data_IF_160942433589
#
_entry.id   IF_160942433589
#
_cell.length_a   1.000
_cell.length_b   1.000
_cell.length_c   1.000
_cell.angle_alpha   90.00
_cell.angle_beta   90.00
_cell.angle_gamma   90.00
#
_symmetry.space_group_name_H-M   'P 1'
#
loop_
_entity.id
_entity.type
_entity.pdbx_description
1 polymer ?
#
# COMPACT_ATOMS: atom_id res chain seq x y z
N UNK A 1 27.57 -61.64 -1.41
CA UNK A 1 27.94 -60.36 -0.49
C UNK A 1 26.23 -59.33 -0.93
N UNK A 2 25.48 -59.36 0.29
CA UNK A 2 25.57 -58.27 0.28
C UNK A 2 24.61 -57.40 0.09
N UNK A 3 23.17 -56.68 -0.40
CA UNK A 3 22.30 -56.02 0.10
C UNK A 3 22.48 -54.94 1.04
N UNK A 4 22.09 -53.99 0.17
CA UNK A 4 21.36 -53.10 1.78
C UNK A 4 22.06 -51.84 1.57
N UNK A 5 21.70 -50.64 0.73
CA UNK A 5 21.78 -49.70 0.98
C UNK A 5 20.65 -48.74 1.88
N UNK A 6 20.64 -48.31 2.99
CA UNK A 6 19.73 -47.91 3.94
C UNK A 6 20.03 -46.15 3.66
N UNK A 7 18.84 -46.07 2.74
CA UNK A 7 18.18 -44.42 2.31
C UNK A 7 17.20 -44.94 3.69
N UNK A 8 16.82 -44.01 4.50
CA UNK A 8 16.98 -42.41 4.54
C UNK A 8 15.65 -41.66 4.86
N UNK A 9 16.12 -41.05 6.09
CA UNK A 9 14.70 -39.94 6.77
C UNK A 9 13.60 -40.57 6.75
N UNK A 10 12.73 -41.11 7.72
CA UNK A 10 11.62 -40.32 7.96
C UNK A 10 11.18 -39.45 9.04
N UNK A 11 10.42 -39.34 8.57
CA UNK A 11 9.74 -37.98 9.73
C UNK A 11 9.96 -36.25 9.55
N UNK A 12 9.20 -35.88 8.47
CA UNK A 12 8.72 -35.16 8.45
C UNK A 12 7.22 -34.98 8.15
N UNK A 13 6.76 -35.25 10.01
CA UNK A 13 5.30 -35.71 10.17
C UNK A 13 4.91 -34.41 11.17
N UNK A 14 4.89 -33.13 11.04
CA UNK A 14 3.88 -31.95 11.33
C UNK A 14 3.20 -31.34 10.68
N UNK A 15 1.99 -32.24 10.19
CA UNK A 15 1.17 -31.42 9.64
C UNK A 15 -0.27 -31.99 10.64
N UNK A 16 -0.79 -30.54 11.54
CA UNK A 16 -1.86 -30.99 11.91
C UNK A 16 -2.04 -29.69 13.21
N UNK A 17 -2.40 -28.18 13.24
CA UNK A 17 -3.15 -27.69 13.66
C UNK A 17 -3.59 -26.47 13.07
N UNK A 18 -4.70 -26.84 11.70
CA UNK A 18 -5.30 -25.54 10.76
C UNK A 18 -5.88 -25.55 12.16
N UNK A 19 -5.79 -24.54 12.51
CA UNK A 19 -7.10 -23.37 13.56
C UNK A 19 -7.39 -22.83 12.27
N UNK A 20 -8.40 -22.83 11.69
CA UNK A 20 -9.34 -22.59 10.57
C UNK A 20 -10.80 -23.02 10.64
N UNK A 21 -11.17 -22.07 12.10
CA UNK A 21 -12.40 -22.50 11.26
C UNK A 21 -13.54 -20.88 10.81
N UNK A 22 -14.26 -21.42 10.44
CA UNK A 22 -15.23 -20.20 9.27
C UNK A 22 -15.14 -18.93 10.02
N UNK A 23 -14.30 -18.17 9.21
CA UNK A 23 -14.14 -16.97 9.99
C UNK A 23 -15.37 -15.96 9.15
N UNK A 24 -16.21 -15.79 9.99
CA UNK A 24 -17.22 -14.70 9.27
C UNK A 24 -16.70 -13.55 8.78
N UNK A 25 -17.17 -13.42 7.67
CA UNK A 25 -16.75 -12.00 6.30
C UNK A 25 -17.07 -11.04 7.40
N UNK A 26 -16.70 -9.95 7.56
CA UNK A 26 -17.07 -8.79 8.48
C UNK A 26 -16.76 -8.11 7.34
N UNK A 27 -17.58 -7.12 7.77
CA UNK A 27 -18.13 -6.31 6.09
C UNK A 27 -16.76 -5.04 6.45
N UNK A 28 -16.32 -5.32 5.52
CA UNK A 28 -14.97 -4.55 4.95
C UNK A 28 -15.32 -3.30 5.09
N UNK A 29 -14.68 -2.52 6.07
CA UNK A 29 -15.22 -0.90 6.38
C UNK A 29 -14.91 -0.24 5.39
N UNK A 30 -16.50 0.81 5.31
CA UNK A 30 -16.50 1.73 4.14
C UNK A 30 -15.35 2.35 4.68
N UNK A 31 -14.20 2.50 3.63
CA UNK A 31 -12.96 3.56 3.86
C UNK A 31 -13.45 4.92 2.92
N UNK A 32 -14.47 5.24 2.01
CA UNK A 32 -15.03 6.27 1.67
C UNK A 32 -15.41 7.34 2.20
N UNK A 33 -15.66 6.87 3.66
CA UNK A 33 -15.76 8.50 4.18
C UNK A 33 -14.76 8.62 5.34
N UNK A 34 -13.86 7.73 5.32
CA UNK A 34 -12.65 8.04 5.78
C UNK A 34 -11.82 9.37 5.61
N UNK A 35 -11.96 10.46 6.16
CA UNK A 35 -10.79 10.94 5.52
C UNK A 35 -9.49 11.83 5.74
N UNK A 36 -8.73 11.11 5.67
CA UNK A 36 -7.52 11.48 6.13
C UNK A 36 -6.72 12.49 6.47
N UNK A 37 -5.81 12.83 7.63
CA UNK A 37 -5.19 13.68 8.22
C UNK A 37 -4.31 14.30 7.22
N UNK A 38 -4.47 16.07 7.18
CA UNK A 38 -3.55 16.75 6.65
C UNK A 38 -2.41 16.77 7.46
N UNK A 39 -1.14 16.67 5.54
CA UNK A 39 0.24 16.64 6.37
C UNK A 39 0.31 17.99 6.65
N UNK A 40 1.16 18.43 7.91
CA UNK A 40 2.20 19.35 8.24
C UNK A 40 3.19 19.96 7.46
N UNK A 41 3.08 20.87 6.72
CA UNK A 41 3.87 21.59 5.87
C UNK A 41 5.04 22.56 6.73
N UNK A 42 4.84 22.59 8.38
CA UNK A 42 5.63 23.08 8.50
C UNK A 42 7.09 22.42 9.28
N UNK A 43 6.69 21.14 9.19
CA UNK A 43 7.26 20.20 9.50
C UNK A 43 8.32 19.50 8.20
N UNK A 44 7.86 19.27 7.41
CA UNK A 44 7.78 18.85 6.06
C UNK A 44 7.57 19.63 4.66
N UNK A 45 8.07 20.74 4.73
CA UNK A 45 7.78 21.24 3.41
C UNK A 45 7.78 21.14 2.08
N UNK A 46 8.35 20.27 1.12
CA UNK A 46 8.24 19.21 0.64
C UNK A 46 7.89 18.03 0.68
N UNK A 47 7.00 17.51 0.18
CA UNK A 47 6.07 15.79 0.14
C UNK A 47 4.84 16.48 -0.88
N UNK A 48 5.02 16.67 -2.19
CA UNK A 48 4.07 17.25 -2.64
C UNK A 48 3.16 16.02 -3.99
N UNK A 49 2.40 15.66 -4.28
CA UNK A 49 1.67 14.52 -4.82
C UNK A 49 0.92 15.37 -6.07
N UNK A 50 1.15 14.94 -7.15
CA UNK A 50 0.59 15.25 -8.31
C UNK A 50 -0.24 14.15 -8.92
N UNK A 51 -1.69 14.05 -9.32
CA UNK A 51 -1.90 13.12 -10.12
C UNK A 51 -2.80 13.29 -11.33
N UNK A 52 -2.55 12.88 -12.07
CA UNK A 52 -2.74 12.97 -13.15
C UNK A 52 -3.85 11.59 -13.98
N UNK A 53 -4.90 12.48 -14.93
CA UNK A 53 -5.39 11.58 -15.82
C UNK A 53 -5.16 10.48 -16.72
N UNK A 54 -3.82 10.65 -16.64
CA UNK A 54 -3.01 9.71 -17.46
C UNK A 54 -1.53 9.22 -17.05
N UNK A 55 -1.22 8.37 -17.81
CA UNK A 55 0.29 7.89 -17.60
C UNK A 55 1.39 8.63 -18.72
N UNK A 56 0.65 9.94 -19.79
CA UNK A 56 1.70 10.32 -19.93
C UNK A 56 1.58 11.99 -19.22
N UNK A 57 0.80 11.83 -18.18
CA UNK A 57 0.80 12.79 -17.43
C UNK A 57 0.10 14.57 -17.77
N UNK A 58 -0.60 14.34 -18.77
CA UNK A 58 -1.40 15.26 -19.53
C UNK A 58 -2.12 16.39 -19.18
N UNK A 59 -2.87 15.78 -18.23
CA UNK A 59 -3.97 16.76 -17.43
C UNK A 59 -3.82 16.66 -15.75
N UNK A 60 -3.96 18.08 -15.07
CA UNK A 60 -3.48 17.42 -13.52
C UNK A 60 -4.80 17.43 -12.96
N UNK A 61 -5.28 16.03 -12.32
CA UNK A 61 -6.57 15.94 -11.85
C UNK A 61 -6.87 16.22 -10.14
N UNK A 62 -5.64 16.54 -9.14
CA UNK A 62 -5.77 16.67 -8.18
C UNK A 62 -4.28 16.68 -7.66
N UNK A 63 -4.54 17.00 -6.28
CA UNK A 63 -3.11 17.30 -5.31
C UNK A 63 -2.91 17.53 -4.23
N UNK A 64 -1.72 16.62 -3.61
CA UNK A 64 -1.90 16.27 -1.88
C UNK A 64 -0.61 16.70 -1.63
N UNK A 65 -0.53 17.45 -0.37
CA UNK A 65 1.02 17.30 -0.14
C UNK A 65 1.39 19.03 0.23
N UNK A 66 2.64 19.18 0.67
CA UNK A 66 3.27 20.37 1.06
C UNK A 66 4.36 20.62 -0.40
N UNK A 67 4.59 21.80 -0.97
CA UNK A 67 5.55 22.40 -1.40
C UNK A 67 5.54 23.39 -0.78
N UNK A 68 7.12 24.05 -0.86
CA UNK A 68 7.52 25.24 -0.07
C UNK A 68 6.80 25.65 1.20
N UNK A 69 6.06 24.77 1.52
CA UNK A 69 5.06 24.87 2.72
C UNK A 69 4.13 25.34 2.86
N UNK A 70 3.26 25.24 1.42
CA UNK A 70 2.59 25.24 1.27
C UNK A 70 1.67 24.31 1.29
N UNK A 71 0.19 24.15 1.69
CA UNK A 71 -0.39 22.94 2.06
C UNK A 71 -1.02 23.01 0.29
N UNK A 72 -1.47 21.64 -0.55
CA UNK A 72 -2.22 20.95 -1.68
C UNK A 72 -2.63 20.39 -1.12
N UNK A 73 -4.25 20.37 -1.16
CA UNK A 73 -5.40 19.23 -0.80
C UNK A 73 -6.88 19.62 -1.82
N UNK A 74 -6.49 19.36 -2.97
CA UNK A 74 -7.82 19.15 -3.79
C UNK A 74 -8.05 17.99 -4.79
N UNK A 75 -9.20 18.62 -5.67
CA UNK A 75 -9.08 17.38 -7.10
C UNK A 75 -9.64 15.94 -6.55
N UNK A 76 -9.33 14.82 -7.32
CA UNK A 76 -9.31 13.70 -7.40
C UNK A 76 -7.62 12.59 -7.53
N UNK A 77 -7.79 12.27 -5.84
CA UNK A 77 -6.58 11.58 -5.45
C UNK A 77 -6.35 9.94 -5.73
N UNK A 78 -7.68 9.55 -6.47
CA UNK A 78 -7.42 7.95 -6.88
C UNK A 78 -7.26 7.22 -8.03
N UNK A 79 -5.96 7.86 -8.39
CA UNK A 79 -5.97 7.75 -10.09
C UNK A 79 -4.30 6.74 -9.51
N UNK A 80 -3.99 5.62 -10.67
CA UNK A 80 -2.94 5.15 -10.70
C UNK A 80 -1.59 6.42 -10.86
N UNK A 81 -1.82 7.41 -11.75
CA UNK A 81 -0.77 8.28 -12.10
C UNK A 81 -0.38 9.09 -11.59
N UNK A 82 0.65 8.81 -10.48
CA UNK A 82 0.89 9.70 -9.22
C UNK A 82 2.70 10.34 -9.83
N UNK A 83 2.53 11.25 -9.33
CA UNK A 83 4.04 12.17 -9.73
C UNK A 83 4.73 12.46 -8.04
N UNK A 84 5.64 12.25 -7.33
CA UNK A 84 6.00 12.94 -6.48
C UNK A 84 7.28 14.02 -6.62
N UNK A 85 7.02 14.78 -5.71
CA UNK A 85 7.43 16.11 -5.59
C UNK A 85 8.43 16.69 -4.56
N UNK A 86 9.98 16.59 -4.06
CA UNK A 86 10.19 16.61 -2.72
C UNK A 86 11.01 17.70 -2.52
N UNK A 87 11.22 18.93 -3.96
CA UNK A 87 12.11 20.24 -3.52
C UNK A 87 11.48 20.46 -4.35
N UNK A 88 11.49 22.18 -3.81
CA UNK A 88 11.28 23.25 -4.39
C UNK A 88 12.81 24.29 -4.65
#
# INVERSE_FOLDING_TARGET
MRTSLVGGLLAMALMSVGCGGPVEQEEAPDLRSQKAPLPDCSVSPDDLRNYYSDAAKTELVGQWGCYCGGLYNWGNKSGPHVEYIFSC
#
